data_IF_227111586209
#
_entry.id   IF_227111586209
#
_cell.length_a   1.000
_cell.length_b   1.000
_cell.length_c   1.000
_cell.angle_alpha   90.00
_cell.angle_beta   90.00
_cell.angle_gamma   90.00
#
_symmetry.space_group_name_H-M   'P 1'
#
loop_
_entity.id
_entity.type
_entity.pdbx_description
1 polymer ?
#
# COMPACT_ATOMS: atom_id res chain seq x y z
N UNK A 1 -0.93 -7.78 5.07
CA UNK A 1 -1.00 -6.59 4.66
C UNK A 1 -0.01 -5.93 3.17
N UNK A 2 1.20 -6.42 2.71
CA UNK A 2 2.23 -6.85 1.83
C UNK A 2 1.14 -7.80 0.90
N UNK A 3 0.90 -8.96 1.64
CA UNK A 3 0.44 -10.17 0.79
C UNK A 3 -1.05 -9.50 0.00
N UNK A 4 -1.36 -8.47 0.58
CA UNK A 4 -3.08 -8.32 0.36
C UNK A 4 -2.94 -6.88 -0.67
N UNK A 5 -1.85 -6.56 -0.52
CA UNK A 5 -0.90 -5.39 -2.03
C UNK A 5 -0.74 -6.25 -2.84
N UNK A 6 0.29 -7.30 -3.02
CA UNK A 6 0.29 -7.85 -3.81
C UNK A 6 -0.87 -8.72 -4.49
N UNK A 7 -1.62 -9.77 -3.91
CA UNK A 7 -2.60 -9.99 -4.67
C UNK A 7 -3.62 -9.13 -5.15
N UNK A 8 -3.52 -7.71 -5.01
CA UNK A 8 -4.59 -6.70 -5.77
C UNK A 8 -3.41 -6.20 -7.14
N UNK A 9 -2.37 -5.88 -6.37
CA UNK A 9 -1.15 -4.63 -7.60
C UNK A 9 0.06 -5.37 -7.72
N UNK A 10 -0.04 -6.96 -8.11
CA UNK A 10 1.15 -7.41 -8.37
C UNK A 10 1.18 -7.09 -9.99
N UNK A 11 0.36 -6.89 -10.71
CA UNK A 11 0.35 -6.53 -12.61
C UNK A 11 0.93 -5.13 -12.26
N UNK A 12 0.68 -4.06 -11.41
CA UNK A 12 0.94 -3.11 -11.67
C UNK A 12 2.02 -2.08 -10.66
N UNK A 13 2.64 -2.92 -9.87
CA UNK A 13 3.98 -2.70 -9.20
C UNK A 13 5.06 -3.11 -10.22
N UNK A 14 5.67 -2.72 -10.02
CA UNK A 14 6.97 -2.69 -11.06
C UNK A 14 7.88 -3.14 -9.74
N UNK A 15 8.09 -2.62 -8.23
CA UNK A 15 8.93 -3.09 -7.39
C UNK A 15 8.24 -2.54 -5.78
N UNK A 16 8.81 -3.65 -5.05
CA UNK A 16 8.32 -3.53 -3.59
C UNK A 16 9.10 -3.48 -2.71
N UNK A 17 9.45 -2.51 -2.22
CA UNK A 17 10.64 -2.59 -0.80
C UNK A 17 10.43 -2.76 0.17
N UNK A 18 10.63 -3.40 1.39
CA UNK A 18 10.18 -3.51 2.51
C UNK A 18 11.61 -3.23 3.34
N UNK A 19 11.30 -2.22 3.68
CA UNK A 19 12.24 -1.17 5.04
C UNK A 19 11.99 -1.68 6.15
N UNK A 20 12.74 -2.30 6.94
CA UNK A 20 12.68 -3.14 8.28
C UNK A 20 12.92 -1.86 8.96
N UNK A 21 11.78 -1.07 9.86
CA UNK A 21 12.31 0.04 10.61
C UNK A 21 12.42 -0.33 12.20
N UNK A 22 13.78 -0.01 13.00
CA UNK A 22 13.59 -0.43 13.95
C UNK A 22 13.42 0.89 15.44
N UNK A 23 11.76 1.05 15.48
CA UNK A 23 11.55 1.74 16.59
C UNK A 23 9.81 1.76 16.32
N UNK A 24 9.19 0.41 15.50
CA UNK A 24 7.60 0.52 15.79
C UNK A 24 6.65 1.14 14.67
N UNK A 25 7.28 2.25 13.99
CA UNK A 25 7.33 2.94 12.72
C UNK A 25 6.97 1.90 11.47
N UNK A 26 5.75 2.48 10.94
CA UNK A 26 5.26 1.94 9.81
C UNK A 26 5.02 2.65 8.66
N UNK A 27 5.48 2.95 7.85
CA UNK A 27 5.17 4.08 6.61
C UNK A 27 4.85 3.11 5.47
N UNK A 28 3.99 3.90 4.42
CA UNK A 28 3.67 2.97 3.19
C UNK A 28 3.88 4.45 2.16
N UNK A 29 4.69 3.91 1.35
CA UNK A 29 4.82 5.09 0.17
C UNK A 29 4.74 4.40 -1.37
N UNK A 30 4.45 5.12 -2.12
CA UNK A 30 3.89 4.47 -2.93
C UNK A 30 4.32 5.74 -4.06
N UNK A 31 5.28 5.53 -4.76
CA UNK A 31 6.15 6.19 -5.88
C UNK A 31 6.81 7.62 -4.74
N UNK A 32 6.65 8.93 -5.14
CA UNK A 32 6.87 9.84 -4.62
C UNK A 32 6.19 10.21 -3.23
N UNK A 33 4.69 9.39 -3.08
CA UNK A 33 3.97 10.41 -2.02
C UNK A 33 3.78 9.43 -0.93
N UNK A 34 3.64 9.72 -0.18
CA UNK A 34 3.65 8.99 1.86
C UNK A 34 1.49 8.96 1.78
N UNK A 35 1.71 7.73 1.60
CA UNK A 35 0.09 7.08 1.60
C UNK A 35 -0.35 6.70 3.04
N UNK A 36 0.50 6.49 3.90
CA UNK A 36 0.25 6.07 5.43
C UNK A 36 1.41 6.34 6.17
N UNK A 37 1.25 6.77 7.75
CA UNK A 37 2.33 6.71 8.32
C UNK A 37 1.58 6.19 9.52
N UNK A 38 2.24 5.36 10.41
CA UNK A 38 1.74 5.05 12.19
C UNK A 38 2.17 6.19 12.68
N UNK A 39 3.30 6.80 13.06
CA UNK A 39 3.48 7.65 13.44
C UNK A 39 2.33 8.99 13.54
N UNK A 40 2.35 9.18 12.62
CA UNK A 40 1.26 10.49 12.43
C UNK A 40 -0.24 9.91 12.92
N UNK A 41 -0.45 9.10 12.87
CA UNK A 41 -1.55 8.12 12.86
C UNK A 41 -2.22 8.05 14.68
N UNK A 42 -1.04 8.07 15.11
CA UNK A 42 -0.98 6.93 16.28
C UNK A 42 -1.75 5.31 16.69
N UNK A 43 -1.91 4.81 15.42
CA UNK A 43 -2.53 3.59 14.97
C UNK A 43 -2.08 3.05 14.04
N UNK A 44 -2.56 1.52 14.01
CA UNK A 44 -2.24 0.80 12.95
C UNK A 44 -3.27 0.59 11.68
N UNK A 45 -2.39 1.11 10.48
CA UNK A 45 -3.30 1.11 8.98
C UNK A 45 -4.04 -0.41 9.33
N UNK A 46 -5.14 -0.21 8.69
CA UNK A 46 -6.07 -1.47 7.90
C UNK A 46 -5.62 -1.27 6.58
N UNK A 47 -6.09 -3.28 6.32
CA UNK A 47 -5.66 -3.17 4.97
C UNK A 47 -6.57 -2.93 3.85
N UNK A 48 -7.75 -2.71 4.19
CA UNK A 48 -8.51 -1.67 3.36
C UNK A 48 -8.15 -0.13 2.88
N UNK A 49 -8.12 0.68 3.97
CA UNK A 49 -7.68 1.82 3.79
C UNK A 49 -6.26 2.38 3.14
N UNK A 50 -5.44 1.17 3.02
CA UNK A 50 -3.84 1.22 2.52
C UNK A 50 -4.56 0.70 0.95
N UNK A 51 -5.42 -0.33 0.72
CA UNK A 51 -5.53 -0.73 -0.28
C UNK A 51 -6.71 0.74 -0.90
N UNK A 52 -7.34 1.23 -0.79
CA UNK A 52 -8.08 2.37 -1.18
C UNK A 52 -7.20 3.55 -1.63
N UNK A 53 -6.14 3.74 -0.92
CA UNK A 53 -5.09 5.40 -0.54
C UNK A 53 -4.08 4.28 -1.83
N UNK A 54 -3.68 3.45 -2.04
CA UNK A 54 -3.07 3.34 -3.13
C UNK A 54 -3.75 3.48 -4.48
N UNK A 55 -5.07 2.86 -4.48
CA UNK A 55 -5.51 3.05 -5.52
C UNK A 55 -6.51 4.30 -6.29
N UNK A 56 -6.50 5.34 -5.01
CA UNK A 56 -6.07 6.23 -5.52
C UNK A 56 -5.24 7.56 -6.18
N UNK A 57 -3.58 6.67 -5.86
CA UNK A 57 -2.55 7.45 -5.87
C UNK A 57 -2.42 6.59 -7.71
N UNK A 58 -2.65 5.42 -7.87
CA UNK A 58 -2.51 4.75 -8.97
C UNK A 58 -3.40 4.63 -10.25
N UNK A 59 -5.30 5.18 -10.05
CA UNK A 59 -6.02 5.49 -10.74
C UNK A 59 -7.13 3.66 -10.09
N UNK A 60 -7.62 3.86 -10.38
CA UNK A 60 -8.84 2.60 -10.26
C UNK A 60 -7.93 1.38 -11.23
N UNK A 61 -7.42 0.32 -10.39
CA UNK A 61 -7.33 -0.92 -10.91
C UNK A 61 -8.17 -1.26 -11.59
N UNK A 62 -8.69 -1.88 -12.99
CA UNK A 62 -9.76 -2.44 -13.50
C UNK A 62 -9.58 -3.80 -12.77
N UNK A 63 -10.61 -4.24 -11.70
CA UNK A 63 -10.50 -5.45 -11.71
C UNK A 63 -10.67 -6.42 -12.84
N UNK A 64 -9.41 -7.54 -12.45
CA UNK A 64 -9.07 -8.44 -13.35
C UNK A 64 -10.66 -9.52 -13.81
N UNK A 65 -11.65 -8.63 -14.28
CA UNK A 65 -12.94 -9.60 -14.61
C UNK A 65 -12.61 -9.42 -15.96
N UNK A 66 -12.16 -10.91 -16.26
CA UNK A 66 -12.40 -11.16 -17.40
C UNK A 66 -11.94 -12.54 -18.06
N UNK A 67 -12.24 -13.50 -17.46
CA UNK A 67 -12.32 -14.84 -17.70
C UNK A 67 -12.88 -15.88 -17.56
#
# INVERSE_FOLDING_TARGET
MVEAILSKFEHYIDDITIIPSRGGVFEVIVGDQLVFSKKELDRHATVDEVLESIDAIIGPVPDPEGS
#
